data_IF_330341783568
#
_entry.id   IF_330341783568
#
_cell.length_a   1.000
_cell.length_b   1.000
_cell.length_c   1.000
_cell.angle_alpha   90.00
_cell.angle_beta   90.00
_cell.angle_gamma   90.00
#
_symmetry.space_group_name_H-M   'P 1'
#
loop_
_entity.id
_entity.type
_entity.pdbx_description
1 polymer ?
#
# COMPACT_ATOMS: atom_id res chain seq x y z
N UNK A 1 14.02 1.33 22.89
CA UNK A 1 14.15 1.00 21.27
C UNK A 1 13.84 0.03 20.83
N UNK A 2 14.67 -1.00 21.49
CA UNK A 2 14.41 -2.29 20.95
C UNK A 2 12.86 -3.02 20.94
N UNK A 3 11.98 -2.01 21.53
CA UNK A 3 10.01 -2.70 21.37
C UNK A 3 9.67 -2.69 20.14
N UNK A 4 9.71 -1.34 19.67
CA UNK A 4 9.48 -0.32 18.59
C UNK A 4 10.04 -0.95 17.28
N UNK A 5 11.26 -1.15 17.46
CA UNK A 5 12.50 -1.90 16.48
C UNK A 5 11.61 -3.05 16.12
N UNK A 6 11.20 -4.27 17.02
CA UNK A 6 11.18 -5.46 17.25
C UNK A 6 9.79 -5.55 16.44
N UNK A 7 8.47 -4.82 16.85
CA UNK A 7 7.43 -4.30 15.71
C UNK A 7 7.67 -4.19 14.35
N UNK A 8 8.51 -3.22 14.26
CA UNK A 8 8.54 -3.10 12.66
C UNK A 8 8.94 -3.85 11.87
N UNK A 9 10.63 -4.62 12.41
CA UNK A 9 10.73 -6.17 11.62
C UNK A 9 9.93 -7.25 11.40
N UNK A 10 8.89 -6.83 12.75
CA UNK A 10 7.89 -7.93 12.89
C UNK A 10 7.03 -7.83 11.31
N UNK A 11 6.17 -6.25 11.51
CA UNK A 11 5.48 -5.92 10.23
C UNK A 11 6.29 -6.06 8.72
N UNK A 12 7.27 -5.85 8.62
CA UNK A 12 8.05 -5.94 7.34
C UNK A 12 8.66 -7.88 6.97
N UNK A 13 8.75 -8.36 8.15
CA UNK A 13 8.90 -9.72 7.76
C UNK A 13 7.64 -10.47 7.82
N UNK A 14 6.87 -10.41 8.18
CA UNK A 14 5.73 -11.30 8.65
C UNK A 14 5.12 -11.97 7.11
N UNK A 15 4.59 -10.93 6.06
CA UNK A 15 4.65 -10.95 4.91
C UNK A 15 5.40 -11.85 3.93
N UNK A 16 6.58 -12.01 4.60
CA UNK A 16 7.83 -13.08 3.71
C UNK A 16 7.83 -14.48 3.80
N UNK A 17 7.04 -14.50 5.96
CA UNK A 17 6.87 -15.85 6.10
C UNK A 17 5.85 -16.50 5.58
N UNK A 18 4.96 -16.01 4.88
CA UNK A 18 3.73 -16.20 4.61
C UNK A 18 3.45 -16.42 2.95
N UNK A 19 3.64 -17.56 2.31
CA UNK A 19 3.77 -17.60 0.50
C UNK A 19 2.70 -17.37 0.24
N UNK A 20 1.28 -17.03 0.50
CA UNK A 20 0.11 -16.91 0.39
C UNK A 20 0.28 -14.75 0.35
N UNK A 21 0.88 -14.31 1.02
CA UNK A 21 1.39 -13.05 1.10
C UNK A 21 2.00 -12.64 0.50
N UNK A 22 3.38 -12.92 -0.17
CA UNK A 22 4.40 -13.01 -0.72
C UNK A 22 4.07 -11.82 -2.04
N UNK A 23 2.57 -12.68 -2.88
CA UNK A 23 2.35 -12.52 -4.04
C UNK A 23 1.04 -11.06 -3.56
N UNK A 24 0.67 -10.70 -2.92
CA UNK A 24 0.55 -9.77 -2.41
C UNK A 24 0.95 -7.93 -2.46
N UNK A 25 2.03 -8.58 -1.61
CA UNK A 25 3.12 -7.35 -1.12
C UNK A 25 4.10 -7.02 -2.05
N UNK A 26 4.56 -8.00 -2.67
CA UNK A 26 5.52 -8.18 -4.31
C UNK A 26 4.94 -6.75 -5.04
N UNK A 27 3.90 -6.64 -5.36
CA UNK A 27 3.52 -5.49 -6.19
C UNK A 27 3.96 -3.97 -5.67
N UNK A 28 3.39 -3.94 -4.75
CA UNK A 28 3.91 -3.09 -3.26
C UNK A 28 5.43 -2.50 -3.51
N UNK A 29 6.10 -3.50 -3.12
CA UNK A 29 7.63 -2.99 -3.63
C UNK A 29 8.05 -2.95 -4.91
N UNK A 30 7.49 -3.43 -5.49
CA UNK A 30 8.05 -3.12 -6.78
C UNK A 30 7.95 -1.38 -6.96
N UNK A 31 6.47 -1.33 -6.55
CA UNK A 31 5.86 0.24 -7.18
C UNK A 31 6.77 1.07 -6.10
N UNK A 32 7.25 0.59 -5.20
CA UNK A 32 8.37 1.45 -4.41
C UNK A 32 9.37 1.64 -5.24
N UNK A 33 9.93 0.25 -5.61
CA UNK A 33 11.27 0.53 -6.19
C UNK A 33 11.29 1.09 -7.22
N UNK A 34 10.32 1.31 -8.30
CA UNK A 34 10.51 2.16 -9.86
C UNK A 34 10.24 4.09 -9.16
N UNK A 35 9.05 3.58 -8.01
CA UNK A 35 8.57 5.15 -8.40
C UNK A 35 9.61 5.79 -7.36
N UNK A 36 11.13 5.51 -7.02
CA UNK A 36 12.09 5.79 -6.13
C UNK A 36 13.08 5.62 -7.45
N UNK A 37 13.57 5.08 -8.11
CA UNK A 37 14.09 5.31 -9.81
C UNK A 37 13.76 6.30 -10.15
N UNK A 38 12.42 6.80 -10.63
CA UNK A 38 11.84 7.26 -11.54
C UNK A 38 11.53 8.60 -10.81
N UNK A 39 12.15 10.07 -11.89
CA UNK A 39 11.79 11.71 -11.59
C UNK A 39 10.77 11.64 -10.70
N UNK A 40 11.04 12.43 -9.67
CA UNK A 40 9.90 13.31 -9.10
C UNK A 40 8.94 14.07 -9.55
N UNK A 41 8.67 13.98 -11.00
CA UNK A 41 7.32 14.84 -11.28
C UNK A 41 6.75 13.74 -11.50
N UNK A 42 5.12 13.90 -11.82
CA UNK A 42 4.09 13.07 -11.56
C UNK A 42 4.05 12.45 -12.96
N UNK A 43 4.40 11.13 -12.90
CA UNK A 43 4.26 10.51 -14.00
C UNK A 43 3.28 9.93 -14.61
N UNK A 44 2.49 9.62 -15.91
CA UNK A 44 1.20 9.05 -15.58
C UNK A 44 2.10 7.25 -15.84
N UNK A 45 2.34 6.53 -16.03
CA UNK A 45 3.12 5.46 -15.51
C UNK A 45 3.60 5.16 -14.31
N UNK A 46 4.13 6.05 -13.33
CA UNK A 46 4.02 6.09 -12.10
C UNK A 46 2.58 5.72 -11.16
N UNK A 47 1.54 6.89 -11.70
CA UNK A 47 -0.02 6.75 -11.38
C UNK A 47 -0.54 5.27 -11.75
N UNK A 48 0.05 4.53 -12.90
CA UNK A 48 -0.67 3.34 -13.32
C UNK A 48 -0.31 2.11 -12.38
N UNK A 49 0.94 2.51 -12.13
CA UNK A 49 1.93 1.11 -11.56
C UNK A 49 1.15 1.40 -9.97
N UNK A 50 1.10 2.60 -9.73
CA UNK A 50 1.06 3.24 -7.82
C UNK A 50 -0.76 2.56 -8.00
N UNK A 51 -1.31 2.90 -8.72
CA UNK A 51 -3.15 2.16 -9.15
C UNK A 51 -2.92 1.03 -9.24
N UNK A 52 -2.61 -0.04 -9.80
CA UNK A 52 -2.62 -1.38 -10.04
C UNK A 52 -2.13 -2.13 -8.98
N UNK A 53 -0.77 -1.26 -7.53
CA UNK A 53 -0.39 -1.73 -6.76
C UNK A 53 -1.77 -2.08 -5.32
N UNK A 54 -1.83 -0.96 -5.77
CA UNK A 54 -2.67 -0.37 -4.64
C UNK A 54 -4.46 -1.87 -4.98
N UNK A 55 -4.93 -1.37 -6.25
CA UNK A 55 -5.79 -2.32 -6.58
C UNK A 55 -5.62 -3.79 -6.22
N UNK A 56 -4.39 -4.52 -6.40
CA UNK A 56 -4.08 -5.59 -6.27
C UNK A 56 -3.81 -5.98 -4.66
N UNK A 57 -3.71 -4.91 -4.19
CA UNK A 57 -3.15 -5.24 -2.34
C UNK A 57 -4.62 -5.44 -1.88
N UNK A 58 -5.73 -4.51 -2.72
CA UNK A 58 -7.19 -4.42 -2.16
C UNK A 58 -7.99 -5.41 -2.40
N UNK A 59 -7.36 -6.07 -3.72
CA UNK A 59 -8.05 -7.26 -4.05
C UNK A 59 -7.67 -8.83 -3.31
N UNK A 60 -6.38 -8.42 -2.93
CA UNK A 60 -5.67 -9.59 -1.96
C UNK A 60 -5.94 -9.59 -0.38
N UNK A 61 -6.43 -8.12 -0.15
CA UNK A 61 -6.84 -8.43 1.59
C UNK A 61 -8.71 -9.18 1.18
N UNK A 62 -9.29 -8.85 0.25
CA UNK A 62 -10.71 -9.29 -0.20
C UNK A 62 -10.92 -10.57 -0.48
N UNK A 63 -9.56 -11.77 -1.24
CA UNK A 63 -9.60 -12.73 -1.59
C UNK A 63 -10.12 -13.63 -0.31
N UNK A 64 -9.67 -13.54 0.46
CA UNK A 64 -10.06 -14.48 1.78
C UNK A 64 -11.37 -14.28 2.35
N UNK A 65 -11.98 -13.56 2.08
CA UNK A 65 -13.84 -13.13 2.01
C UNK A 65 -14.90 -13.75 1.07
N UNK A 66 -14.35 -14.18 -0.23
CA UNK A 66 -15.15 -14.86 -0.87
C UNK A 66 -15.26 -16.28 -1.11
N UNK A 67 -16.34 -16.31 -0.20
CA UNK A 67 -17.06 -17.46 -0.06
C UNK A 67 -17.37 -18.47 -1.65
N UNK A 68 -17.20 -19.82 -1.64
CA UNK A 68 -18.00 -19.93 -2.77
C UNK A 68 -19.89 -20.09 -2.13
N UNK A 69 -20.14 -19.45 -2.45
CA UNK A 69 -21.80 -20.09 -2.21
C UNK A 69 -22.21 -21.02 -3.01
N UNK A 70 -22.96 -22.23 -2.67
CA UNK A 70 -24.04 -23.21 -3.19
C UNK A 70 -24.28 -22.80 -4.29
N UNK A 71 -24.72 -21.37 -5.14
CA UNK A 71 -25.05 -21.36 -6.30
C UNK A 71 -23.53 -21.06 -7.22
N UNK A 72 -22.70 -20.79 -7.14
CA UNK A 72 -21.59 -20.61 -7.92
C UNK A 72 -21.19 -19.56 -8.25
N UNK A 73 -22.16 -18.41 -7.83
CA UNK A 73 -22.19 -16.90 -7.47
C UNK A 73 -21.14 -16.46 -5.97
N UNK A 74 -20.00 -16.04 -6.27
CA UNK A 74 -19.05 -16.16 -5.13
C UNK A 74 -19.21 -14.59 -4.25
N UNK A 75 -19.86 -14.68 -3.04
CA UNK A 75 -20.25 -13.75 -2.29
C UNK A 75 -19.25 -13.35 -1.29
N UNK A 76 -19.38 -11.83 -1.08
CA UNK A 76 -18.16 -10.91 -0.65
C UNK A 76 -18.54 -11.24 0.83
N UNK A 77 -18.24 -11.86 2.08
CA UNK A 77 -18.90 -11.81 3.40
C UNK A 77 -18.14 -10.51 4.30
N UNK A 78 -18.35 -9.22 4.06
CA UNK A 78 -17.88 -8.17 4.60
C UNK A 78 -17.92 -8.29 5.65
N UNK A 79 -19.30 -8.98 6.29
CA UNK A 79 -19.35 -8.74 8.01
C UNK A 79 -18.20 -9.56 8.77
N UNK A 80 -17.60 -10.17 7.65
CA UNK A 80 -16.37 -11.00 8.67
C UNK A 80 -15.22 -9.67 9.02
N UNK A 81 -14.96 -9.20 8.26
CA UNK A 81 -13.95 -7.87 8.20
C UNK A 81 -14.27 -6.96 9.33
N UNK A 82 -12.99 -6.38 10.00
CA UNK A 82 -13.43 -5.48 11.15
C UNK A 82 -13.44 -4.42 10.49
N UNK A 83 -14.32 -3.42 10.85
CA UNK A 83 -15.25 -2.19 10.09
C UNK A 83 -13.73 -1.21 10.00
N UNK A 84 -12.92 -1.01 10.48
CA UNK A 84 -11.53 -0.53 10.27
C UNK A 84 -10.98 -1.10 9.01
N UNK A 85 -10.64 -2.59 9.01
CA UNK A 85 -10.25 -2.92 7.69
C UNK A 85 -10.76 -2.47 6.64
N UNK A 86 -12.47 -2.65 6.57
CA UNK A 86 -13.36 -2.80 5.53
C UNK A 86 -12.64 -1.35 4.72
N UNK A 87 -12.94 -0.16 5.93
CA UNK A 87 -12.99 1.20 5.54
C UNK A 87 -11.36 1.41 4.68
N UNK A 88 -10.18 1.27 5.91
CA UNK A 88 -9.04 1.23 4.73
C UNK A 88 -8.99 -0.04 3.69
N UNK A 89 -9.51 -0.89 3.29
CA UNK A 89 -9.41 -1.71 2.15
C UNK A 89 -10.40 -0.84 0.84
N UNK A 90 -11.61 -0.33 1.10
CA UNK A 90 -12.22 0.32 0.29
C UNK A 90 -11.51 1.94 -0.24
N UNK A 91 -10.79 2.39 0.43
CA UNK A 91 -9.97 4.12 0.56
C UNK A 91 -9.12 3.17 -0.31
N UNK A 92 -8.48 2.18 -0.58
CA UNK A 92 -7.34 1.92 -1.14
C UNK A 92 -7.86 1.40 -2.75
N UNK A 93 -8.55 0.82 -2.35
CA UNK A 93 -9.51 0.59 -3.76
C UNK A 93 -9.68 2.02 -4.71
N UNK A 94 -10.37 3.07 -3.83
CA UNK A 94 -10.59 4.02 -4.42
C UNK A 94 -9.82 4.41 -4.82
N UNK A 95 -8.39 4.97 -4.21
CA UNK A 95 -7.04 5.42 -4.12
C UNK A 95 -6.38 4.93 -5.51
N UNK A 96 -6.77 3.73 -5.36
CA UNK A 96 -5.62 2.49 -6.43
C UNK A 96 -6.70 2.89 -8.35
N UNK A 97 -7.93 2.80 -7.59
CA UNK A 97 -8.72 3.21 -9.43
C UNK A 97 -8.88 4.65 -9.61
N UNK A 98 -8.40 5.72 -8.46
CA UNK A 98 -8.46 6.82 -9.11
C UNK A 98 -7.21 7.45 -10.08
N UNK A 99 -5.99 6.41 -8.97
CA UNK A 99 -4.91 6.68 -9.27
C UNK A 99 -4.43 6.14 -11.05
N UNK A 100 -4.85 5.02 -11.38
CA UNK A 100 -4.97 4.64 -12.58
C UNK A 100 -6.02 4.76 -13.48
N UNK A 101 -6.92 5.42 -13.25
CA UNK A 101 -8.17 6.14 -14.13
C UNK A 101 -7.17 7.86 -14.88
N UNK A 102 -6.31 7.82 -13.52
CA UNK A 102 -5.95 9.46 -14.01
C UNK A 102 -4.72 9.02 -15.01
N UNK A 103 -4.06 7.78 -15.04
CA UNK A 103 -2.79 7.56 -15.10
C UNK A 103 -3.15 7.11 -16.78
N UNK A 104 -4.25 6.10 -17.11
CA UNK A 104 -5.08 5.95 -18.48
C UNK A 104 -5.60 7.15 -18.93
N UNK A 105 -6.27 8.26 -18.29
CA UNK A 105 -6.91 9.31 -19.21
C UNK A 105 -6.07 10.14 -19.74
N UNK A 106 -4.61 10.12 -18.91
CA UNK A 106 -3.33 11.13 -19.11
C UNK A 106 -4.11 12.23 -18.56
N UNK A 107 -4.40 12.56 -17.97
CA UNK A 107 -5.59 13.81 -16.90
C UNK A 107 -5.76 13.61 -15.43
N UNK A 108 -5.03 14.09 -15.07
CA UNK A 108 -4.57 14.21 -13.40
C UNK A 108 -6.04 14.87 -12.86
N UNK A 109 -6.84 14.83 -11.98
CA UNK A 109 -7.96 15.84 -11.20
C UNK A 109 -7.55 16.72 -10.83
N UNK A 110 -7.85 18.02 -10.58
CA UNK A 110 -7.64 19.07 -10.04
C UNK A 110 -6.94 19.21 -8.57
N UNK A 111 -6.77 18.13 -7.78
CA UNK A 111 -6.35 17.46 -6.43
C UNK A 111 -5.41 16.60 -6.22
N UNK A 112 -5.55 15.69 -7.79
CA UNK A 112 -5.23 14.22 -7.56
C UNK A 112 -3.48 14.10 -8.61
N UNK A 113 -2.46 15.46 -8.57
CA UNK A 113 -1.64 15.30 -8.80
C UNK A 113 -0.55 14.47 -7.87
N UNK A 114 -1.19 14.32 -6.42
CA UNK A 114 -0.16 13.66 -5.65
C UNK A 114 -0.10 12.43 -5.78
N UNK A 115 -1.38 11.89 -6.57
CA UNK A 115 -1.47 10.20 -6.90
C UNK A 115 0.14 9.65 -8.06
N UNK A 116 0.51 10.62 -8.43
CA UNK A 116 1.17 10.53 -9.49
C UNK A 116 3.31 10.74 -8.46
N UNK A 117 2.80 10.88 -6.96
CA UNK A 117 4.31 11.38 -6.71
C UNK A 117 4.10 10.56 -5.26
N UNK A 118 3.09 9.55 -4.91
CA UNK A 118 3.10 8.85 -3.69
C UNK A 118 4.16 7.73 -2.90
N UNK A 119 4.97 8.25 -2.93
CA UNK A 119 6.10 7.14 -2.31
C UNK A 119 5.88 6.83 -0.60
N UNK A 120 5.25 7.71 -0.23
CA UNK A 120 4.45 7.93 1.15
C UNK A 120 3.41 6.43 1.09
N UNK A 121 2.52 6.76 0.45
CA UNK A 121 1.26 5.41 0.32
C UNK A 121 2.25 4.02 -0.07
N UNK A 122 3.37 3.94 -0.97
CA UNK A 122 3.66 2.67 -1.07
C UNK A 122 4.09 2.23 0.84
N UNK A 123 4.80 2.86 1.39
CA UNK A 123 5.52 3.20 2.77
C UNK A 123 4.33 2.57 3.23
N UNK A 124 3.31 3.32 4.07
CA UNK A 124 2.29 3.07 4.55
C UNK A 124 1.75 2.03 3.93
N UNK A 125 1.63 1.32 2.80
CA UNK A 125 0.82 0.73 2.48
C UNK A 125 1.66 -0.96 2.41
N UNK A 126 2.72 -1.18 2.37
CA UNK A 126 4.19 -2.01 2.69
C UNK A 126 3.46 -2.01 4.41
N UNK A 127 3.31 -1.53 5.32
CA UNK A 127 3.71 -1.71 7.06
C UNK A 127 2.02 -2.03 7.26
N UNK A 128 0.95 -1.26 6.85
CA UNK A 128 -0.45 -1.74 6.96
C UNK A 128 -0.81 -3.38 6.67
N UNK A 129 0.12 -3.43 5.55
CA UNK A 129 -0.37 -5.20 4.51
C UNK A 129 -0.68 -6.67 5.52
N UNK A 130 -0.15 -6.65 6.43
CA UNK A 130 0.26 -7.85 7.81
C UNK A 130 -0.93 -7.16 8.39
N UNK A 131 -1.56 -6.64 8.90
CA UNK A 131 -2.30 -5.97 9.76
C UNK A 131 -3.55 -6.29 8.79
N UNK A 132 -3.98 -5.86 7.83
CA UNK A 132 -4.94 -5.95 6.68
C UNK A 132 -5.13 -7.49 6.61
N UNK A 133 -4.06 -8.10 6.41
CA UNK A 133 -4.31 -9.77 6.42
C UNK A 133 -4.21 -10.62 7.57
N UNK A 134 -4.61 -10.11 8.09
CA UNK A 134 -5.27 -11.23 9.29
C UNK A 134 -4.28 -11.73 10.12
N UNK A 135 -2.54 -11.30 9.84
CA UNK A 135 -1.77 -12.40 10.09
C UNK A 135 -1.32 -11.21 11.74
N UNK A 136 -1.14 -10.42 11.40
CA UNK A 136 -0.84 -9.54 12.50
C UNK A 136 -2.56 -8.59 12.99
N UNK A 137 -3.18 -8.58 14.52
CA UNK A 137 -3.91 -7.84 14.70
C UNK A 137 -3.65 -6.36 14.72
N UNK A 138 -4.27 -5.83 15.16
CA UNK A 138 -4.34 -4.26 15.29
C UNK A 138 -3.94 -4.16 16.94
N UNK A 139 -2.76 -2.99 17.08
CA UNK A 139 -2.71 -3.06 18.35
C UNK A 139 -1.92 -1.55 18.54
N UNK A 140 -1.94 -1.03 19.57
CA UNK A 140 -1.64 0.66 19.38
C UNK A 140 0.09 0.55 19.50
N UNK A 141 0.65 -0.49 19.76
CA UNK A 141 2.44 -0.14 19.02
C UNK A 141 2.14 -0.69 18.49
N UNK A 142 1.70 -1.76 17.24
CA UNK A 142 1.67 -1.29 15.65
C UNK A 142 1.31 -0.15 14.95
N UNK A 143 0.14 0.69 15.46
CA UNK A 143 -0.17 1.64 15.02
C UNK A 143 0.67 2.82 15.26
N UNK A 144 1.34 2.72 16.42
CA UNK A 144 2.70 3.84 16.47
C UNK A 144 3.61 3.80 15.75
N UNK A 145 4.03 2.38 15.47
CA UNK A 145 4.97 1.88 15.11
C UNK A 145 4.92 2.38 13.25
N UNK A 146 3.95 1.87 13.00
CA UNK A 146 3.18 2.54 11.52
C UNK A 146 3.99 4.01 11.23
N UNK A 147 3.27 4.70 12.17
CA UNK A 147 3.31 6.30 11.89
C UNK A 147 4.61 6.19 12.37
N UNK A 148 5.21 5.73 13.23
CA UNK A 148 6.77 6.48 13.72
C UNK A 148 8.03 6.11 13.00
N UNK A 149 7.38 5.34 11.71
CA UNK A 149 8.21 4.97 10.63
C UNK A 149 8.10 5.05 9.31
N UNK A 150 6.85 5.25 8.96
CA UNK A 150 6.31 5.41 7.62
C UNK A 150 6.83 7.21 7.34
N UNK A 151 6.55 7.97 8.52
CA UNK A 151 6.77 9.57 8.12
C UNK A 151 7.92 9.58 8.00
N UNK A 152 8.85 9.26 8.85
CA UNK A 152 10.69 9.64 8.99
C UNK A 152 11.19 8.93 7.88
N UNK A 153 10.57 7.63 7.59
CA UNK A 153 11.49 6.91 6.39
C UNK A 153 11.34 7.64 5.19
N UNK A 154 9.71 7.94 4.88
CA UNK A 154 9.25 9.20 3.91
C UNK A 154 9.97 10.34 3.86
N UNK A 155 10.36 11.24 4.92
CA UNK A 155 11.42 12.29 5.17
C UNK A 155 12.72 12.13 4.95
N UNK A 156 13.07 10.94 5.24
CA UNK A 156 14.65 10.98 4.99
C UNK A 156 14.54 10.34 3.76
N UNK A 157 14.05 9.43 2.81
CA UNK A 157 13.80 9.49 1.70
C UNK A 157 13.36 10.74 0.28
N UNK A 158 12.70 11.49 0.94
CA UNK A 158 12.04 12.93 0.42
C UNK A 158 13.45 13.64 0.37
N UNK A 159 13.64 13.55 1.47
CA UNK A 159 14.86 14.63 1.71
C UNK A 159 16.39 14.22 1.68
N UNK A 160 16.55 13.26 1.92
CA UNK A 160 17.84 12.38 1.34
C UNK A 160 18.16 11.85 -0.17
N UNK A 161 16.96 12.17 -1.18
CA UNK A 161 17.24 11.54 -2.14
C UNK A 161 17.07 13.21 -3.20
N UNK A 162 17.01 14.21 -2.27
CA UNK A 162 17.04 15.84 -2.96
C UNK A 162 18.61 16.02 -3.69
N UNK A 163 20.06 15.76 -2.84
CA UNK A 163 20.53 15.89 -3.16
C UNK A 163 21.25 15.36 -5.10
N UNK A 164 20.79 13.91 -5.03
CA UNK A 164 21.33 13.33 -5.78
C UNK A 164 20.20 13.48 -7.44
N UNK A 165 19.38 14.10 -6.97
CA UNK A 165 17.93 14.52 -7.66
C UNK A 165 18.31 16.01 -8.47
N UNK A 166 18.78 16.98 -8.28
CA UNK A 166 19.16 17.70 -8.28
C UNK A 166 20.57 18.47 -9.21
N UNK A 167 21.01 17.06 -9.59
CA UNK A 167 21.90 17.05 -10.81
C UNK A 167 21.38 16.95 -11.99
N UNK A 168 20.26 17.29 -12.59
CA UNK A 168 20.11 17.51 -14.04
C UNK A 168 19.95 18.52 -13.91
#
# INVERSE_FOLDING_TARGET
>A
MNHYWSVFTELIGTPFTHVSLVWGIVPLYFGLLLNELTSSKANFRTAIQTGFSFLWAGAQWLYPYFKPNAHGLARLELGGMLPVNLFVTFVVIALGALALFSGVRRRYPRFGSFLGHTRFANYFMITIFPVQARVLGWTWDRVIVIVLFAVPVWLVLHFGLLPVRNRK
#
